data_IF_293814526903
#
_entry.id   IF_293814526903
#
_cell.length_a   1.000
_cell.length_b   1.000
_cell.length_c   1.000
_cell.angle_alpha   90.00
_cell.angle_beta   90.00
_cell.angle_gamma   90.00
#
_symmetry.space_group_name_H-M   'P 1'
#
loop_
_entity.id
_entity.type
_entity.pdbx_description
1 polymer ?
#
# COMPACT_ATOMS: atom_id res chain seq x y z
N UNK A 1 -6.78 -27.55 6.62
CA UNK A 1 -7.87 -27.58 5.86
C UNK A 1 -7.45 -26.71 4.49
N UNK A 2 -7.54 -26.88 3.78
CA UNK A 2 -7.75 -25.96 2.63
C UNK A 2 -8.56 -24.45 2.88
N UNK A 3 -10.08 -24.72 2.85
CA UNK A 3 -10.73 -23.43 3.40
C UNK A 3 -9.86 -23.06 4.55
N UNK A 4 -9.31 -22.91 5.50
CA UNK A 4 -8.31 -22.97 6.56
C UNK A 4 -6.87 -21.95 6.00
N UNK A 5 -6.44 -22.71 5.37
CA UNK A 5 -5.63 -22.29 4.70
C UNK A 5 -5.30 -20.73 3.66
N UNK A 6 -6.24 -20.96 2.97
CA UNK A 6 -7.42 -19.99 2.00
C UNK A 6 -7.25 -18.55 2.59
N UNK A 7 -8.20 -18.95 3.97
CA UNK A 7 -8.53 -18.06 5.19
C UNK A 7 -7.88 -17.24 5.48
N UNK A 8 -6.45 -17.78 5.81
CA UNK A 8 -4.99 -17.45 6.50
C UNK A 8 -4.38 -16.81 5.41
N UNK A 9 -4.08 -16.99 4.30
CA UNK A 9 -3.27 -16.19 3.06
C UNK A 9 -4.27 -14.74 3.12
N UNK A 10 -5.64 -14.69 2.84
CA UNK A 10 -6.56 -14.03 2.85
C UNK A 10 -6.10 -12.92 4.26
N UNK A 11 -5.65 -13.66 5.29
CA UNK A 11 -5.57 -12.82 6.64
C UNK A 11 -3.71 -12.53 6.54
N UNK A 12 -3.21 -12.42 5.41
CA UNK A 12 -2.05 -12.45 5.45
C UNK A 12 -0.86 -13.08 6.58
N UNK A 13 -1.61 -14.04 7.09
CA UNK A 13 -0.37 -14.89 7.97
C UNK A 13 0.33 -15.67 7.51
N UNK A 14 -0.30 -16.10 6.06
CA UNK A 14 0.64 -16.86 5.29
C UNK A 14 0.66 -16.14 3.91
N UNK A 15 1.34 -16.13 3.00
CA UNK A 15 0.98 -16.17 1.68
C UNK A 15 1.08 -17.21 0.27
N UNK A 16 1.09 -18.29 1.01
CA UNK A 16 0.68 -19.40 -0.01
C UNK A 16 1.03 -21.05 0.81
N UNK A 17 0.24 -21.66 0.26
CA UNK A 17 -0.04 -23.03 0.61
C UNK A 17 -0.05 -23.93 -0.72
N UNK A 18 0.81 -24.83 -0.45
CA UNK A 18 0.66 -26.42 -1.32
C UNK A 18 -0.68 -26.93 -0.81
N UNK A 19 -1.22 -27.71 -1.98
CA UNK A 19 -1.95 -28.44 -1.70
C UNK A 19 -1.68 -30.15 -2.42
N UNK A 20 -1.34 -30.91 -1.76
CA UNK A 20 -1.15 -32.59 -2.02
C UNK A 20 -2.18 -33.56 -1.96
N UNK A 21 -2.60 -33.42 -3.11
CA UNK A 21 -4.13 -34.58 -3.23
C UNK A 21 -3.47 -36.30 -2.23
N UNK A 22 -4.88 -36.98 -2.15
CA UNK A 22 -4.58 -38.11 -1.62
C UNK A 22 -4.03 -39.19 -2.55
N UNK A 23 -3.05 -39.64 -1.94
CA UNK A 23 -2.69 -40.59 -2.90
C UNK A 23 -1.61 -40.16 -3.48
N UNK A 24 -0.95 -39.38 -3.72
CA UNK A 24 0.12 -38.75 -4.21
C UNK A 24 1.16 -39.67 -4.43
N UNK A 25 1.64 -40.53 -3.46
CA UNK A 25 3.10 -40.96 -3.13
C UNK A 25 2.33 -42.27 -3.82
N UNK A 26 1.38 -42.50 -3.66
CA UNK A 26 0.92 -44.47 -4.56
C UNK A 26 0.92 -43.78 -6.06
N UNK A 27 0.39 -42.55 -6.44
CA UNK A 27 0.27 -42.11 -7.66
C UNK A 27 1.70 -42.53 -8.48
N UNK A 28 2.63 -41.36 -7.62
CA UNK A 28 3.74 -41.43 -8.37
C UNK A 28 4.63 -42.20 -8.36
N UNK A 29 4.61 -43.56 -7.32
CA UNK A 29 4.88 -44.68 -7.62
C UNK A 29 5.25 -45.64 -8.65
N UNK A 30 3.44 -45.49 -8.75
CA UNK A 30 3.05 -46.17 -9.87
C UNK A 30 3.41 -45.55 -11.16
N UNK A 31 3.86 -44.49 -11.24
CA UNK A 31 4.10 -43.63 -12.73
C UNK A 31 3.17 -43.11 -13.45
N UNK A 32 1.99 -43.09 -12.92
CA UNK A 32 0.50 -42.39 -12.87
C UNK A 32 0.85 -40.86 -12.87
N UNK A 33 0.24 -39.99 -13.78
CA UNK A 33 0.11 -38.82 -13.53
C UNK A 33 -0.87 -37.87 -12.83
N UNK A 34 -0.02 -37.06 -11.99
CA UNK A 34 -0.57 -36.38 -10.34
C UNK A 34 -0.11 -34.99 -10.91
N UNK A 35 -0.89 -34.39 -10.16
CA UNK A 35 -0.82 -32.65 -9.79
C UNK A 35 -0.55 -32.06 -8.48
N UNK A 36 0.41 -31.41 -8.33
CA UNK A 36 0.40 -30.80 -7.15
C UNK A 36 0.17 -29.21 -7.55
N UNK A 37 -0.95 -28.59 -6.77
CA UNK A 37 -1.47 -27.50 -6.88
C UNK A 37 -0.75 -26.57 -5.81
N UNK A 38 -0.67 -25.61 -6.04
CA UNK A 38 -0.44 -24.30 -5.00
C UNK A 38 -0.81 -23.19 -5.22
N UNK A 39 -1.22 -22.06 -4.34
CA UNK A 39 -1.77 -21.38 -4.11
C UNK A 39 -1.02 -20.48 -3.57
N UNK A 40 -0.82 -18.87 -4.02
CA UNK A 40 0.04 -17.58 -3.53
C UNK A 40 -0.57 -16.53 -3.71
N UNK A 41 -0.02 -15.65 -2.86
CA UNK A 41 -0.79 -14.29 -2.73
C UNK A 41 0.05 -13.19 -3.64
N UNK A 42 -0.64 -13.25 -4.99
CA UNK A 42 -0.16 -12.10 -6.51
C UNK A 42 -0.17 -11.00 -6.34
N UNK A 43 -1.35 -10.21 -5.27
CA UNK A 43 -0.99 -8.87 -5.42
C UNK A 43 -0.51 -7.82 -4.32
N UNK A 44 1.02 -8.57 -4.26
CA UNK A 44 2.07 -8.14 -3.55
C UNK A 44 3.14 -8.89 -3.98
N UNK A 45 3.63 -8.08 -5.65
CA UNK A 45 4.15 -8.89 -6.40
C UNK A 45 5.40 -9.45 -6.21
N UNK A 46 6.64 -8.42 -5.36
CA UNK A 46 7.55 -9.00 -5.03
C UNK A 46 7.97 -10.38 -3.87
N UNK A 47 6.67 -10.22 -3.15
CA UNK A 47 6.11 -11.71 -2.16
C UNK A 47 5.68 -12.56 -3.05
N UNK A 48 5.09 -12.45 -4.05
CA UNK A 48 4.07 -13.49 -4.63
C UNK A 48 5.36 -14.28 -5.77
N UNK A 49 6.60 -13.44 -6.52
CA UNK A 49 7.44 -13.85 -7.32
C UNK A 49 8.34 -14.74 -6.52
N UNK A 50 8.47 -14.18 -4.47
CA UNK A 50 9.62 -15.02 -4.01
C UNK A 50 9.28 -16.93 -3.92
N UNK A 51 7.53 -16.45 -3.43
CA UNK A 51 7.25 -17.62 -3.13
C UNK A 51 6.88 -18.62 -4.24
N UNK A 52 6.41 -17.91 -5.56
CA UNK A 52 6.08 -18.98 -6.29
C UNK A 52 7.47 -19.20 -7.23
N UNK A 53 9.27 -18.54 -7.00
CA UNK A 53 10.04 -19.32 -7.09
C UNK A 53 10.47 -20.51 -5.96
N UNK A 54 10.00 -19.84 -4.58
CA UNK A 54 10.43 -20.88 -3.61
C UNK A 54 9.61 -22.24 -4.10
N UNK A 55 8.27 -22.24 -4.77
CA UNK A 55 7.45 -23.86 -5.29
C UNK A 55 8.24 -24.06 -6.04
N UNK A 56 8.67 -23.27 -7.02
CA UNK A 56 9.02 -24.12 -8.75
C UNK A 56 10.34 -24.45 -8.14
N UNK A 57 11.36 -24.06 -6.68
CA UNK A 57 12.54 -24.62 -6.62
C UNK A 57 12.22 -26.18 -5.32
N UNK A 58 11.42 -25.96 -4.54
CA UNK A 58 10.86 -27.19 -4.06
C UNK A 58 10.12 -28.06 -5.04
N UNK A 59 9.63 -28.25 -6.03
CA UNK A 59 8.75 -28.91 -7.07
C UNK A 59 9.41 -29.57 -7.76
N UNK A 60 10.71 -28.68 -8.43
CA UNK A 60 12.09 -29.67 -9.11
C UNK A 60 12.79 -30.53 -7.96
N UNK A 61 13.15 -30.57 -6.74
CA UNK A 61 13.64 -31.08 -5.90
C UNK A 61 12.53 -32.62 -5.22
N UNK A 62 10.99 -32.56 -5.56
CA UNK A 62 10.24 -32.89 -5.20
C UNK A 62 10.28 -34.31 -6.45
N UNK A 63 10.33 -33.49 -7.73
CA UNK A 63 9.52 -34.55 -8.66
C UNK A 63 10.77 -35.08 -9.50
N UNK A 64 12.06 -34.51 -9.28
CA UNK A 64 13.42 -34.94 -10.17
C UNK A 64 14.28 -36.21 -9.46
N UNK A 65 14.18 -35.43 -7.94
CA UNK A 65 15.52 -35.92 -7.03
C UNK A 65 14.65 -37.89 -7.06
N UNK A 66 13.68 -38.46 -6.63
CA UNK A 66 13.62 -39.21 -6.30
C UNK A 66 13.51 -40.13 -7.62
N UNK A 67 12.81 -39.58 -8.82
CA UNK A 67 12.98 -40.49 -9.71
C UNK A 67 14.25 -40.85 -10.44
N UNK A 68 15.02 -39.69 -10.56
CA UNK A 68 16.67 -39.63 -10.88
C UNK A 68 17.40 -40.58 -9.64
N UNK A 69 17.46 -40.53 -8.64
CA UNK A 69 17.75 -42.05 -7.83
C UNK A 69 17.70 -43.46 -8.24
N UNK A 70 16.18 -43.42 -8.52
CA UNK A 70 15.23 -44.87 -8.82
C UNK A 70 15.95 -45.29 -9.77
N UNK A 71 15.90 -44.10 -10.79
CA UNK A 71 16.35 -44.77 -12.45
C UNK A 71 17.77 -45.08 -12.66
N UNK A 72 18.66 -44.07 -11.77
CA UNK A 72 20.27 -44.52 -11.37
C UNK A 72 19.98 -46.12 -11.02
N UNK A 73 19.33 -45.90 -10.09
CA UNK A 73 19.62 -47.35 -9.08
C UNK A 73 19.11 -48.37 -10.21
N UNK A 74 18.53 -48.46 -11.37
CA UNK A 74 18.21 -49.38 -12.10
C UNK A 74 19.31 -49.45 -13.43
N UNK A 75 20.10 -48.97 -13.57
CA UNK A 75 21.07 -48.78 -14.15
C UNK A 75 20.64 -47.61 -15.73
N UNK A 76 19.64 -46.94 -15.81
CA UNK A 76 18.87 -46.25 -16.96
C UNK A 76 19.76 -44.86 -17.24
N UNK A 77 20.16 -45.16 -18.16
CA UNK A 77 21.37 -43.85 -19.23
C UNK A 77 20.51 -42.62 -18.88
N UNK A 78 21.07 -41.37 -18.46
CA UNK A 78 20.30 -39.68 -17.43
C UNK A 78 19.45 -39.27 -19.31
N UNK A 79 19.40 -39.93 -20.36
CA UNK A 79 19.28 -39.08 -21.45
C UNK A 79 17.53 -39.71 -21.63
N UNK A 80 17.48 -41.02 -21.42
CA UNK A 80 16.31 -41.61 -21.02
C UNK A 80 15.56 -41.52 -20.34
N UNK A 81 16.02 -40.54 -18.63
CA UNK A 81 15.16 -40.35 -17.68
C UNK A 81 14.12 -39.00 -17.82
N UNK A 82 15.02 -38.38 -18.88
CA UNK A 82 14.44 -36.94 -19.05
C UNK A 82 12.99 -37.37 -19.67
N UNK A 83 12.82 -38.60 -20.16
CA UNK A 83 11.18 -38.69 -20.89
C UNK A 83 10.33 -39.08 -20.07
N UNK A 84 10.69 -39.96 -18.38
CA UNK A 84 9.91 -40.39 -17.45
C UNK A 84 10.39 -39.13 -16.16
N UNK A 85 10.49 -38.21 -16.33
CA UNK A 85 10.73 -36.97 -15.26
C UNK A 85 9.42 -35.93 -15.82
N UNK A 86 7.81 -36.55 -16.12
CA UNK A 86 7.15 -35.85 -16.10
C UNK A 86 5.47 -36.58 -15.58
N UNK A 87 5.55 -36.91 -14.65
CA UNK A 87 4.39 -37.54 -14.15
C UNK A 87 4.08 -36.59 -12.96
N UNK A 88 4.34 -35.92 -13.10
CA UNK A 88 4.18 -34.33 -11.86
C UNK A 88 3.85 -33.50 -12.28
N UNK A 89 2.50 -32.71 -12.76
CA UNK A 89 2.04 -31.47 -13.23
C UNK A 89 1.71 -30.63 -12.26
N UNK A 90 2.20 -29.38 -12.38
CA UNK A 90 2.50 -28.53 -11.80
C UNK A 90 0.82 -27.32 -12.26
N UNK A 91 0.00 -26.98 -11.08
CA UNK A 91 -0.93 -25.89 -11.37
C UNK A 91 -0.70 -25.19 -10.61
N UNK A 92 -0.06 -23.89 -10.74
CA UNK A 92 -0.46 -22.48 -10.37
C UNK A 92 -1.32 -22.32 -10.32
N UNK A 93 -2.01 -20.88 -9.20
CA UNK A 93 -3.35 -20.37 -9.16
C UNK A 93 -2.71 -19.04 -8.64
N UNK A 94 -1.86 -18.01 -9.29
CA UNK A 94 -1.74 -16.38 -8.06
C UNK A 94 -2.91 -16.32 -8.14
N UNK A 95 -3.26 -15.80 -6.81
CA UNK A 95 -4.64 -15.32 -5.92
C UNK A 95 -4.60 -13.82 -6.33
N UNK A 96 -5.83 -13.31 -6.85
CA UNK A 96 -5.50 -11.32 -6.78
C UNK A 96 -5.07 -10.69 -7.91
N UNK A 97 -3.99 -11.40 -8.63
CA UNK A 97 -3.92 -10.88 -9.52
C UNK A 97 -3.36 -12.09 -10.48
N UNK A 98 -4.46 -13.22 -11.42
CA UNK A 98 -4.47 -14.23 -12.09
C UNK A 98 -3.54 -13.84 -13.40
N UNK A 99 -3.28 -12.86 -13.85
CA UNK A 99 -2.43 -12.86 -15.24
C UNK A 99 -1.07 -11.89 -14.93
N UNK A 100 -0.67 -11.77 -13.46
CA UNK A 100 0.75 -11.25 -12.93
C UNK A 100 0.96 -9.61 -13.64
N UNK A 101 -0.45 -9.03 -13.78
CA UNK A 101 -0.23 -7.67 -14.45
C UNK A 101 0.49 -6.56 -13.46
N UNK A 102 1.22 -5.98 -13.60
CA UNK A 102 1.60 -5.03 -12.58
C UNK A 102 1.02 -3.68 -12.67
N UNK A 103 0.28 -3.38 -13.62
CA UNK A 103 -0.71 -2.39 -13.97
C UNK A 103 -2.11 -2.54 -12.66
N UNK A 104 -2.64 -3.77 -12.58
CA UNK A 104 -3.57 -3.92 -11.26
C UNK A 104 -2.57 -3.88 -10.28
N UNK A 105 -0.95 -4.23 -9.97
CA UNK A 105 -0.68 -4.20 -8.66
C UNK A 105 -0.12 -2.56 -8.41
N UNK A 106 0.71 -2.18 -9.37
CA UNK A 106 0.87 -0.85 -8.46
C UNK A 106 0.24 0.66 -9.28
N UNK A 107 -0.49 0.60 -10.21
CA UNK A 107 -0.90 1.92 -10.76
C UNK A 107 -1.85 2.26 -9.89
N UNK A 108 -2.70 2.06 -8.86
CA UNK A 108 -3.58 2.20 -7.92
C UNK A 108 -3.16 3.14 -6.43
N UNK A 109 -2.05 2.18 -6.22
CA UNK A 109 -1.34 2.80 -4.77
C UNK A 109 -0.43 3.59 -5.48
N UNK A 110 0.21 3.47 -6.01
CA UNK A 110 1.45 4.04 -6.78
C UNK A 110 0.98 5.93 -6.80
N UNK A 111 -0.13 6.13 -7.79
CA UNK A 111 -1.24 7.36 -7.98
C UNK A 111 -1.18 7.79 -6.99
N UNK A 112 -2.22 7.18 -5.75
CA UNK A 112 -2.17 7.97 -4.52
C UNK A 112 -0.86 7.92 -3.70
N UNK A 113 -0.18 7.55 -3.46
CA UNK A 113 1.51 7.81 -3.36
C UNK A 113 1.85 9.76 -3.35
N UNK A 114 1.98 9.52 -4.91
CA UNK A 114 2.36 10.50 -5.45
C UNK A 114 1.28 11.79 -4.81
N UNK A 115 -0.06 11.26 -5.40
CA UNK A 115 -1.23 12.48 -4.82
C UNK A 115 -0.99 13.05 -3.61
N UNK A 116 -0.47 12.12 -2.75
CA UNK A 116 0.18 12.03 -1.16
C UNK A 116 0.83 13.92 -1.38
N UNK A 117 2.55 12.88 -2.10
CA UNK A 117 3.49 14.03 -2.33
C UNK A 117 3.15 15.23 -2.78
N UNK A 118 2.27 15.09 -3.77
CA UNK A 118 1.61 16.57 -4.34
C UNK A 118 0.96 17.52 -3.10
N UNK A 119 -0.28 17.00 -2.72
CA UNK A 119 -0.89 17.49 -1.84
C UNK A 119 0.07 18.01 -0.49
N UNK A 120 0.92 17.22 0.10
CA UNK A 120 1.50 17.75 1.17
C UNK A 120 2.40 19.09 0.39
N UNK A 121 2.92 19.26 -0.45
CA UNK A 121 3.49 20.36 -1.32
C UNK A 121 2.81 21.56 -1.11
N UNK A 122 1.54 21.57 -2.44
CA UNK A 122 0.51 22.55 -2.37
C UNK A 122 0.12 22.66 -1.22
N UNK A 123 -0.36 22.03 -0.33
CA UNK A 123 -0.79 22.63 1.40
C UNK A 123 0.21 23.51 2.01
N UNK A 124 1.53 23.07 2.51
CA UNK A 124 2.41 23.38 2.92
C UNK A 124 2.68 25.26 2.11
N UNK A 125 2.73 25.04 0.70
CA UNK A 125 3.23 26.45 -0.19
C UNK A 125 1.62 27.06 0.04
N UNK A 126 0.76 26.63 0.14
CA UNK A 126 -0.26 27.44 0.34
C UNK A 126 -0.47 28.17 1.53
N UNK A 127 -0.07 27.54 2.78
CA UNK A 127 0.54 28.62 3.71
C UNK A 127 1.32 29.52 4.15
N UNK A 128 2.39 28.59 3.51
CA UNK A 128 3.84 29.52 3.63
C UNK A 128 3.61 30.74 2.71
N UNK A 129 2.93 30.04 1.74
CA UNK A 129 2.55 31.66 0.54
C UNK A 129 2.20 33.19 1.64
N UNK A 130 1.70 33.12 2.25
CA UNK A 130 1.48 34.29 3.85
C UNK A 130 2.15 34.41 3.96
N UNK A 131 3.20 33.60 5.03
CA UNK A 131 4.47 34.63 5.46
C UNK A 131 5.02 35.41 3.76
N UNK A 132 5.29 34.65 2.86
CA UNK A 132 6.69 34.94 2.04
C UNK A 132 6.29 36.00 1.46
N UNK A 133 5.02 36.62 0.88
CA UNK A 133 4.20 37.42 0.66
C UNK A 133 3.67 38.47 1.70
N UNK A 134 4.04 38.26 3.58
CA UNK A 134 3.98 38.92 4.20
C UNK A 134 2.46 39.64 4.34
N UNK A 135 1.90 38.51 3.86
CA UNK A 135 -0.28 38.95 4.07
C UNK A 135 -0.68 38.13 5.14
N UNK A 136 -0.11 37.30 5.89
CA UNK A 136 0.08 36.63 6.85
C UNK A 136 -1.18 37.24 8.21
N UNK A 137 -0.76 38.70 8.46
CA UNK A 137 -1.73 39.27 9.20
C UNK A 137 -3.31 39.62 8.36
N UNK A 138 -3.14 40.03 7.67
CA UNK A 138 -4.57 40.29 6.63
C UNK A 138 -5.32 39.11 6.63
N UNK A 139 -4.77 37.69 6.52
CA UNK A 139 -5.25 36.69 6.16
C UNK A 139 -5.84 36.23 7.09
N UNK A 140 -4.95 36.28 8.29
CA UNK A 140 -5.84 36.02 9.51
C UNK A 140 -6.90 37.29 10.26
N UNK A 141 -6.73 38.16 9.52
CA UNK A 141 -8.19 39.45 10.21
C UNK A 141 -9.17 39.12 9.44
N UNK A 142 -9.22 38.44 8.30
CA UNK A 142 -10.21 37.82 7.38
C UNK A 142 -11.02 36.74 7.89
N UNK A 143 -10.28 36.18 9.25
CA UNK A 143 -10.98 35.23 10.21
C UNK A 143 -11.35 35.43 11.29
N UNK A 144 -11.30 36.94 11.46
CA UNK A 144 -11.46 37.42 12.89
C UNK A 144 -10.42 36.77 13.81
N UNK A 145 -8.98 36.98 13.12
CA UNK A 145 -8.00 36.36 14.06
C UNK A 145 -8.26 34.91 14.60
N UNK A 146 -9.16 33.86 14.00
CA UNK A 146 -9.55 32.29 14.56
C UNK A 146 -8.51 31.87 13.27
N UNK A 147 -7.48 31.32 13.78
CA UNK A 147 -6.33 30.35 12.93
C UNK A 147 -6.84 29.19 12.42
N UNK A 148 -7.91 28.71 13.23
CA UNK A 148 -8.84 27.33 12.71
C UNK A 148 -9.48 27.78 11.47
N UNK A 149 -10.34 28.35 11.45
CA UNK A 149 -10.77 29.14 10.57
C UNK A 149 -10.33 29.63 9.37
N UNK A 150 -9.22 30.54 9.37
CA UNK A 150 -8.43 30.59 8.23
C UNK A 150 -7.62 29.32 7.47
N UNK A 151 -7.14 28.46 8.10
CA UNK A 151 -6.53 27.70 7.53
C UNK A 151 -7.46 26.51 7.37
N UNK A 152 -8.91 26.48 7.75
CA UNK A 152 -9.69 25.29 7.26
C UNK A 152 -10.56 26.28 5.96
N UNK A 153 -11.06 27.75 6.11
CA UNK A 153 -11.13 28.03 4.63
C UNK A 153 -10.12 28.16 3.44
N UNK A 154 -8.90 28.44 3.54
CA UNK A 154 -8.01 28.21 2.97
C UNK A 154 -7.45 27.03 2.00
N UNK A 155 -7.72 25.76 2.92
CA UNK A 155 -7.90 24.82 2.67
C UNK A 155 -8.32 23.70 1.86
N UNK A 156 -9.94 24.32 2.11
CA UNK A 156 -11.13 23.52 1.70
C UNK A 156 -11.21 23.49 0.10
N UNK A 157 -10.83 24.62 -0.84
CA UNK A 157 -10.78 24.06 -2.03
C UNK A 157 -10.05 23.45 -2.20
N UNK A 158 -8.65 23.25 -1.78
CA UNK A 158 -7.46 22.22 -2.59
C UNK A 158 -8.40 20.70 -1.87
N UNK A 159 -8.76 20.50 -0.65
CA UNK A 159 -9.58 19.44 -0.35
C UNK A 159 -10.56 18.88 -1.64
N UNK A 160 -11.07 20.00 -2.01
CA UNK A 160 -12.59 19.49 -2.95
C UNK A 160 -12.06 19.27 -3.96
N UNK A 161 -10.64 19.53 -4.77
CA UNK A 161 -10.14 19.13 -6.31
C UNK A 161 -9.54 18.00 -6.16
N UNK A 162 -8.85 17.75 -4.97
CA UNK A 162 -8.03 16.93 -4.55
C UNK A 162 -8.92 15.74 -4.03
N UNK A 163 -10.24 15.42 -3.51
CA UNK A 163 -11.01 14.34 -3.69
C UNK A 163 -12.07 14.33 -5.10
N UNK A 164 -12.15 15.40 -5.41
CA UNK A 164 -12.42 14.74 -6.96
C UNK A 164 -11.35 14.07 -8.09
N UNK A 165 -10.13 14.77 -8.15
CA UNK A 165 -8.95 13.99 -8.88
C UNK A 165 -9.32 12.49 -7.67
N UNK A 166 -9.11 12.00 -6.87
CA UNK A 166 -8.92 10.62 -6.45
C UNK A 166 -10.34 9.88 -6.96
N UNK A 167 -11.56 10.79 -7.05
CA UNK A 167 -12.89 9.87 -7.34
C UNK A 167 -12.84 9.66 -8.87
N UNK A 168 -12.47 10.66 -9.98
CA UNK A 168 -12.07 10.54 -11.10
C UNK A 168 -10.74 9.67 -11.95
N UNK A 169 -9.76 9.34 -10.48
CA UNK A 169 -8.72 8.53 -11.00
C UNK A 169 -9.46 7.05 -10.30
N UNK A 170 -9.77 6.77 -9.71
CA UNK A 170 -10.87 5.60 -9.12
C UNK A 170 -11.54 4.78 -10.33
N UNK A 171 -12.60 6.37 -10.79
CA UNK A 171 -13.63 5.95 -12.24
C UNK A 171 -12.28 5.16 -13.47
N UNK A 172 -11.57 5.65 -13.15
CA UNK A 172 -10.38 5.25 -14.32
C UNK A 172 -9.59 4.16 -14.26
N UNK A 173 -9.24 3.73 -13.14
CA UNK A 173 -8.81 2.37 -12.57
C UNK A 173 -9.44 1.55 -12.69
N UNK A 174 -10.62 1.92 -12.00
CA UNK A 174 -12.16 0.38 -11.87
C UNK A 174 -12.89 0.15 -13.20
N UNK A 175 -13.29 1.94 -13.72
CA UNK A 175 -14.20 1.84 -14.72
C UNK A 175 -14.08 1.53 -16.20
N UNK A 176 -12.78 2.22 -16.24
CA UNK A 176 -12.61 2.31 -17.62
C UNK A 176 -10.92 1.16 -18.00
N UNK A 177 -10.53 1.02 -17.21
CA UNK A 177 -9.09 0.34 -16.95
C UNK A 177 -9.63 -1.16 -16.75
N UNK A 178 -11.06 -1.36 -16.04
CA UNK A 178 -11.07 -2.14 -15.82
C UNK A 178 -10.39 -3.21 -14.92
N UNK A 179 -9.48 -2.74 -13.51
CA UNK A 179 -8.95 -3.39 -12.99
C UNK A 179 -9.28 -4.32 -11.75
N UNK A 180 -9.55 -5.39 -11.33
CA UNK A 180 -10.37 -6.32 -10.38
C UNK A 180 -10.84 -5.70 -9.40
N UNK A 181 -12.21 -5.21 -8.57
CA UNK A 181 -12.72 -4.76 -7.58
C UNK A 181 -13.75 -5.59 -6.96
N UNK A 182 -13.26 -6.07 -5.71
CA UNK A 182 -14.35 -6.65 -4.46
C UNK A 182 -15.33 -5.98 -3.67
N UNK A 183 -14.44 -4.90 -3.65
CA UNK A 183 -15.26 -3.65 -2.63
C UNK A 183 -16.40 -2.77 -3.56
N UNK A 184 -17.35 -2.56 -2.72
CA UNK A 184 -18.25 -0.78 -3.38
C UNK A 184 -17.19 0.00 -3.74
N UNK A 185 -17.31 0.67 -4.89
CA UNK A 185 -16.38 1.98 -5.39
C UNK A 185 -17.03 3.01 -4.46
N UNK A 186 -17.85 3.16 -3.70
CA UNK A 186 -18.05 4.48 -2.55
C UNK A 186 -16.93 4.18 -1.31
N UNK A 187 -16.73 3.25 -0.76
CA UNK A 187 -16.08 2.46 0.34
C UNK A 187 -14.74 3.25 -0.04
N UNK A 188 -13.76 3.04 -1.26
CA UNK A 188 -12.60 3.32 -2.16
C UNK A 188 -12.81 4.82 -1.94
N UNK A 189 -13.75 5.18 -2.51
CA UNK A 189 -13.79 6.99 -2.61
C UNK A 189 -13.51 7.46 -0.87
N UNK A 190 -14.49 6.93 -0.55
CA UNK A 190 -14.08 7.85 1.18
C UNK A 190 -12.97 7.28 1.96
N UNK A 191 -12.27 6.22 1.63
CA UNK A 191 -10.57 6.28 2.20
C UNK A 191 -9.86 7.15 1.25
N UNK A 192 -10.21 7.44 0.36
CA UNK A 192 -9.28 7.96 -0.56
C UNK A 192 -9.53 9.24 0.12
N UNK A 193 -10.72 9.63 0.24
CA UNK A 193 -10.92 11.40 0.91
C UNK A 193 -10.55 11.62 2.12
N UNK A 194 -10.18 10.29 3.08
CA UNK A 194 -9.53 10.02 4.49
C UNK A 194 -7.85 10.40 4.19
N UNK A 195 -7.66 9.78 3.10
CA UNK A 195 -6.30 9.98 2.79
C UNK A 195 -6.06 11.50 2.34
N UNK A 196 -7.05 12.04 1.80
CA UNK A 196 -6.56 13.67 1.60
C UNK A 196 -6.57 14.54 2.55
N UNK A 197 -7.52 14.58 3.39
CA UNK A 197 -8.03 15.65 4.46
C UNK A 197 -6.56 14.74 5.76
N UNK A 198 -5.95 13.52 5.78
CA UNK A 198 -5.25 13.12 6.90
C UNK A 198 -3.73 13.70 6.39
N UNK A 199 -3.53 13.74 4.91
CA UNK A 199 -2.14 14.46 4.53
C UNK A 199 -2.50 15.94 4.29
N UNK A 200 -3.10 16.49 4.11
CA UNK A 200 -3.64 18.31 4.74
C UNK A 200 -3.18 18.33 6.33
N UNK A 201 -3.75 17.58 6.66
CA UNK A 201 -3.65 17.45 8.52
C UNK A 201 -2.49 17.28 8.89
N UNK A 202 -1.64 16.00 8.23
CA UNK A 202 0.28 16.19 8.40
C UNK A 202 0.69 17.39 7.93
N UNK A 203 0.41 17.88 7.07
CA UNK A 203 1.31 19.13 6.23
C UNK A 203 1.30 20.27 6.81
N UNK A 204 -0.26 20.89 7.48
CA UNK A 204 -0.37 22.02 8.95
C UNK A 204 0.64 21.64 9.83
N UNK A 205 0.35 20.28 10.33
CA UNK A 205 1.26 19.98 11.90
C UNK A 205 2.82 20.40 11.15
N UNK A 206 3.37 19.67 10.41
CA UNK A 206 4.99 19.93 10.05
C UNK A 206 4.92 21.47 9.47
N UNK A 207 4.10 22.21 9.05
CA UNK A 207 4.36 23.34 8.77
C UNK A 207 4.29 24.26 10.11
N UNK A 208 3.26 23.53 11.58
CA UNK A 208 3.26 24.42 12.47
C UNK A 208 4.23 24.19 13.22
N UNK A 209 5.46 23.14 13.02
CA UNK A 209 6.50 23.00 13.60
C UNK A 209 7.81 23.90 13.17
N UNK A 210 7.97 23.99 11.79
CA UNK A 210 8.76 24.90 11.58
C UNK A 210 7.91 25.25 10.46
N UNK A 211 7.48 26.99 10.53
CA UNK A 211 6.98 27.82 9.54
C UNK A 211 8.03 28.94 9.14
N UNK A 212 9.30 28.06 8.68
CA UNK A 212 9.81 28.41 6.96
C UNK A 212 9.68 27.83 6.10
N UNK A 213 9.24 28.55 4.71
CA UNK A 213 8.56 28.10 3.71
C UNK A 213 10.11 27.35 3.16
N UNK A 214 11.34 27.74 2.73
CA UNK A 214 12.12 27.23 2.59
C UNK A 214 12.74 25.65 2.96
N UNK A 215 12.81 25.64 4.73
CA UNK A 215 12.77 24.57 5.07
C UNK A 215 11.74 23.60 5.04
N UNK A 216 10.87 23.63 5.12
CA UNK A 216 9.64 23.36 5.56
C UNK A 216 9.38 22.15 4.39
N UNK A 217 9.53 22.80 2.84
CA UNK A 217 9.36 22.00 1.48
C UNK A 217 10.55 20.84 1.51
N UNK A 218 11.22 20.94 2.30
CA UNK A 218 12.83 19.91 2.00
C UNK A 218 11.80 18.65 3.06
N UNK A 219 11.70 19.38 4.27
CA UNK A 219 11.33 18.26 4.95
C UNK A 219 9.82 17.83 4.82
N UNK A 220 9.30 18.02 4.02
CA UNK A 220 7.68 17.60 3.49
C UNK A 220 8.02 17.00 2.25
N UNK A 221 8.91 17.01 1.42
CA UNK A 221 9.76 16.19 0.03
C UNK A 221 10.10 15.46 0.96
N UNK A 222 11.11 15.23 1.65
CA UNK A 222 10.97 14.20 2.62
C UNK A 222 10.26 13.22 3.20
N UNK A 223 9.56 13.37 3.82
CA UNK A 223 8.52 12.93 4.46
C UNK A 223 7.59 12.64 3.58
N UNK A 224 6.99 12.95 2.38
CA UNK A 224 6.96 12.45 1.30
C UNK A 224 7.22 11.16 0.42
N UNK A 225 8.61 11.10 0.70
CA UNK A 225 9.34 10.12 -0.25
C UNK A 225 9.67 8.83 0.34
N UNK A 226 9.81 9.14 2.02
CA UNK A 226 9.41 8.28 3.00
C UNK A 226 8.22 7.31 3.00
N UNK A 227 6.80 8.29 3.06
CA UNK A 227 6.04 8.02 3.15
C UNK A 227 5.56 6.42 1.71
N UNK A 228 6.25 6.72 0.77
CA UNK A 228 6.20 6.54 -0.38
C UNK A 228 6.90 4.43 -0.40
N UNK A 229 8.06 4.86 0.41
CA UNK A 229 8.86 3.59 0.69
C UNK A 229 8.09 3.12 1.73
N UNK A 230 7.30 3.99 2.74
CA UNK A 230 6.93 2.84 3.95
C UNK A 230 5.62 2.39 3.37
N UNK A 231 5.09 2.82 2.91
CA UNK A 231 3.59 2.77 2.76
C UNK A 231 3.28 1.79 2.43
N UNK A 232 4.08 0.63 2.76
CA UNK A 232 3.40 -0.99 2.28
C UNK A 232 3.26 -1.09 1.02
N UNK A 233 3.42 -0.68 -0.25
CA UNK A 233 3.10 -0.70 -1.60
C UNK A 233 4.30 -1.54 -1.88
N UNK A 234 5.30 -1.08 -2.12
CA UNK A 234 5.89 -2.38 -2.53
C UNK A 234 6.79 -3.52 -1.92
N UNK A 235 6.51 -3.23 -0.60
CA UNK A 235 6.79 -4.38 0.57
C UNK A 235 5.39 -4.99 2.08
N UNK A 236 5.56 -5.55 2.49
CA UNK A 236 4.34 -5.99 2.90
C UNK A 236 4.72 -5.10 4.79
N UNK A 237 3.58 -4.55 4.99
CA UNK A 237 3.80 -3.82 6.20
C UNK A 237 3.88 -4.92 7.43
N UNK A 238 3.49 -5.83 7.54
CA UNK A 238 3.99 -6.80 8.37
C UNK A 238 4.83 -7.67 8.42
N UNK A 239 5.91 -7.41 7.70
CA UNK A 239 6.98 -7.86 7.58
C UNK A 239 8.48 -7.02 7.89
N UNK A 240 8.00 -5.76 7.68
CA UNK A 240 9.17 -4.81 8.27
C UNK A 240 9.57 -5.20 9.65
N UNK A 241 10.79 -4.82 9.28
CA UNK A 241 11.48 -4.99 10.65
C UNK A 241 10.99 -3.77 11.73
N UNK A 242 11.04 -3.98 13.01
CA UNK A 242 10.51 -3.68 13.86
C UNK A 242 10.15 -2.01 14.24
N UNK A 243 11.47 -1.30 14.05
CA UNK A 243 11.80 -0.24 14.32
C UNK A 243 10.68 0.72 12.79
N UNK A 244 11.08 -0.24 11.62
CA UNK A 244 10.44 0.34 10.38
C UNK A 244 8.93 0.22 10.33
N UNK A 245 8.24 -1.06 10.58
CA UNK A 245 6.99 -0.91 11.22
C UNK A 245 6.02 -0.03 11.87
N UNK A 246 6.70 0.55 13.11
CA UNK A 246 6.31 1.58 13.72
C UNK A 246 6.37 2.90 13.13
N UNK A 247 7.53 3.57 12.63
CA UNK A 247 7.70 4.55 11.85
C UNK A 247 6.68 4.55 10.77
N UNK A 248 6.30 3.50 10.07
CA UNK A 248 5.74 3.88 9.12
C UNK A 248 4.16 3.86 9.20
N UNK A 249 3.76 4.22 10.96
CA UNK A 249 2.52 4.69 10.66
C UNK A 249 2.30 6.25 11.00
N UNK A 250 3.58 6.61 10.82
CA UNK A 250 3.37 8.15 10.79
C UNK A 250 2.92 8.99 9.82
N UNK A 251 2.84 7.86 8.49
CA UNK A 251 2.34 8.10 7.07
C UNK A 251 0.94 7.69 6.78
N UNK A 252 -0.07 8.64 6.24
CA UNK A 252 -1.23 8.62 6.18
C UNK A 252 -1.60 7.83 4.80
N UNK A 253 -0.64 7.73 3.86
CA UNK A 253 -0.31 6.81 2.85
C UNK A 253 -0.58 4.99 3.10
N UNK A 254 0.45 4.70 4.08
CA UNK A 254 0.36 3.27 4.74
C UNK A 254 -1.02 2.69 4.76
N UNK A 255 -2.25 3.84 5.93
CA UNK A 255 -3.16 3.68 6.19
C UNK A 255 -4.42 3.44 5.17
N UNK A 256 -3.89 3.79 4.08
CA UNK A 256 -4.70 4.46 3.04
C UNK A 256 -4.53 2.46 2.28
N UNK A 257 -2.86 2.84 1.92
CA UNK A 257 -2.23 1.23 0.92
C UNK A 257 -3.25 -0.21 1.89
N UNK A 258 -3.10 -0.05 3.20
CA UNK A 258 -3.37 -1.24 3.62
C UNK A 258 -5.36 -1.76 4.00
N UNK A 259 -5.69 0.02 3.25
CA UNK A 259 -7.51 -0.58 3.67
C UNK A 259 -7.82 -0.83 1.82
N UNK A 260 -6.79 -0.03 1.13
CA UNK A 260 -6.81 -1.08 -0.32
C UNK A 260 -6.69 -1.76 -0.48
N UNK A 261 -5.40 -2.36 -0.27
CA UNK A 261 -5.67 -3.63 0.12
C UNK A 261 -6.21 -4.91 0.32
N UNK A 262 -7.01 -4.57 1.73
CA UNK A 262 -7.84 -5.33 2.22
C UNK A 262 -9.25 -5.41 1.45
N UNK A 263 -9.53 -4.23 1.04
CA UNK A 263 -10.52 -3.85 0.42
C UNK A 263 -10.66 -4.68 -1.14
N UNK A 264 -9.49 -4.32 -1.60
CA UNK A 264 -9.44 -4.75 -3.67
C UNK A 264 -9.19 -6.41 -3.39
N UNK A 265 -8.83 -7.43 -1.99
CA UNK A 265 -7.99 -8.18 -2.65
C UNK A 265 -8.41 -8.88 -1.56
N UNK A 266 -8.91 -8.72 -0.18
CA UNK A 266 -8.98 -9.61 0.97
C UNK A 266 -10.25 -10.06 1.09
N UNK A 267 -11.20 -8.97 0.47
CA UNK A 267 -13.09 -10.16 0.87
C UNK A 267 -13.36 -9.96 2.39
N UNK A 268 -12.35 -9.56 3.43
CA UNK A 268 -12.53 -9.10 4.35
C UNK A 268 -13.93 -8.82 5.08
N UNK A 269 -14.91 -7.54 4.17
CA UNK A 269 -15.78 -6.85 4.43
C UNK A 269 -14.86 -5.39 5.18
N UNK A 270 -15.82 -4.86 5.57
CA UNK A 270 -15.44 -3.31 5.95
C UNK A 270 -15.22 -3.26 7.37
N UNK A 271 -15.15 -4.36 8.06
CA UNK A 271 -14.71 -4.42 9.35
C UNK A 271 -13.33 -4.38 9.58
N UNK A 272 -12.65 -4.92 8.68
CA UNK A 272 -10.93 -4.01 9.05
C UNK A 272 -10.52 -3.17 8.76
N UNK A 273 -11.50 -2.14 8.00
CA UNK A 273 -11.24 -0.59 7.28
C UNK A 273 -10.71 -0.13 8.43
N UNK A 274 -11.79 -0.14 9.75
CA UNK A 274 -12.10 1.07 10.57
C UNK A 274 -10.55 1.05 11.48
N UNK A 275 -10.00 0.38 11.96
CA UNK A 275 -8.46 0.22 12.14
C UNK A 275 -7.89 1.33 11.67
N UNK A 276 -7.78 1.36 10.34
CA UNK A 276 -6.58 2.61 9.82
C UNK A 276 -7.89 3.61 9.52
N UNK A 277 -8.74 3.50 8.74
CA UNK A 277 -9.70 4.90 8.84
C UNK A 277 -9.90 5.36 10.23
N UNK A 278 -9.48 4.68 11.05
CA UNK A 278 -9.23 5.34 12.57
C UNK A 278 -7.96 6.42 12.42
N UNK A 279 -7.26 5.59 12.49
CA UNK A 279 -5.48 6.00 12.04
C UNK A 279 -5.66 7.33 11.48
N UNK A 280 -6.47 7.41 10.11
CA UNK A 280 -6.10 8.60 9.37
C UNK A 280 -7.33 9.44 10.46
N UNK A 281 -7.78 9.50 10.66
CA UNK A 281 -8.92 10.64 11.23
C UNK A 281 -7.61 10.87 12.60
N UNK A 282 -7.14 10.20 13.54
CA UNK A 282 -5.54 10.40 14.45
C UNK A 282 -4.86 11.79 13.98
N UNK A 283 -4.46 11.74 12.56
CA UNK A 283 -3.91 12.96 12.07
C UNK A 283 -4.31 14.55 12.44
N UNK A 284 -5.48 14.63 12.24
CA UNK A 284 -6.51 15.41 12.41
C UNK A 284 -5.81 16.41 13.63
N UNK A 285 -5.66 15.60 14.85
CA UNK A 285 -5.54 15.71 16.15
C UNK A 285 -4.26 16.63 16.56
N UNK A 286 -2.87 16.45 16.20
CA UNK A 286 -1.84 17.18 16.35
C UNK A 286 -1.62 18.22 15.92
N UNK A 287 -2.37 19.18 14.70
CA UNK A 287 -1.90 20.01 13.84
C UNK A 287 -3.41 20.96 15.15
N UNK A 288 -4.31 20.04 15.40
CA UNK A 288 -5.04 21.09 16.46
C UNK A 288 -4.78 21.72 16.99
N UNK A 289 -3.31 21.27 18.39
CA UNK A 289 -2.23 21.19 19.31
C UNK A 289 -1.84 22.64 18.84
N UNK A 290 -1.22 22.23 17.42
CA UNK A 290 -0.15 23.60 17.26
C UNK A 290 -0.49 24.56 17.01
N UNK A 291 -2.05 24.82 16.43
CA UNK A 291 -2.39 26.09 16.05
C UNK A 291 -2.36 27.19 16.32
N UNK A 292 -2.35 27.49 17.61
CA UNK A 292 -1.88 28.60 18.76
C UNK A 292 -0.34 28.75 18.34
N UNK A 293 0.52 27.77 18.20
CA UNK A 293 1.84 28.21 17.81
C UNK A 293 1.93 28.67 16.56
N UNK A 294 1.49 28.14 15.57
CA UNK A 294 1.50 28.50 14.44
C UNK A 294 0.64 30.37 14.57
N UNK A 295 -0.34 30.22 14.81
CA UNK A 295 -0.53 31.86 14.99
C UNK A 295 0.28 32.77 15.30
N UNK A 296 0.96 32.53 16.09
CA UNK A 296 1.92 33.52 17.06
C UNK A 296 3.49 33.50 16.13
N UNK A 297 4.07 32.34 15.49
CA UNK A 297 4.49 32.16 14.75
C UNK A 297 4.57 33.60 13.24
N UNK A 298 3.26 33.16 12.52
CA UNK A 298 2.55 33.97 11.63
C UNK A 298 2.71 35.27 11.65
N UNK A 299 2.24 35.96 13.31
CA UNK A 299 1.82 37.40 13.69
C UNK A 299 3.01 37.83 13.92
N UNK A 300 4.01 37.24 14.73
CA UNK A 300 5.70 37.70 15.08
C UNK A 300 6.72 37.93 13.43
N UNK A 301 6.15 37.40 12.53
CA UNK A 301 7.15 37.32 11.58
C UNK A 301 8.70 37.21 11.62
N UNK A 302 8.91 36.00 13.20
CA UNK A 302 9.89 35.67 12.72
C UNK A 302 10.67 34.69 11.80
N UNK A 303 9.94 34.10 11.13
CA UNK A 303 10.31 33.32 9.95
C UNK A 303 10.36 33.74 8.58
N UNK A 304 9.83 35.35 8.21
CA UNK A 304 9.75 35.63 7.15
C UNK A 304 11.24 36.22 6.24
N UNK A 305 12.39 36.13 7.18
CA UNK A 305 13.77 36.50 6.78
C UNK A 305 14.41 35.16 6.15
N UNK A 306 13.68 33.96 6.59
CA UNK A 306 14.67 32.90 6.41
C UNK A 306 14.18 32.14 4.42
N UNK A 307 14.43 33.01 3.66
CA UNK A 307 14.90 32.44 2.34
C UNK A 307 15.68 31.34 2.62
#
# INVERSE_FOLDING_TARGET
DEVEARADVQRKSIYGYLSIPSGFEAKVMDGKETALTYYYHYALMSVGSEIHGAFQSLLKSISVVPIVTHAVALGINQEEIESFLLPVTTQNHPLFNPDMDYSVYLTQPFFFVFLQVILLLVTTYSIGSEGKFHTSANWLAVADGNTWVAVTAKLLPYSFIFIVMSILANYVFFGVMHIPMDCGFWALNFTSALLVIATQALAVFLFSLFPALSIIISIVSMVGSLGATLGGVTFPVPHMFAPVYYASYLFPVRHFVEIGQNLLYGNYGYAYMWGNAACLLLFLIPPLLLLPHLKRSLISRKYDDIE
#
